data_IF_997063029748
#
_entry.id   IF_997063029748
#
_cell.length_a   1.000
_cell.length_b   1.000
_cell.length_c   1.000
_cell.angle_alpha   90.00
_cell.angle_beta   90.00
_cell.angle_gamma   90.00
#
_symmetry.space_group_name_H-M   'P 1'
#
loop_
_entity.id
_entity.type
_entity.pdbx_description
1 polymer ?
#
# COMPACT_ATOMS: atom_id res chain seq x y z
N UNK A 1 2.45 17.43 -10.61
CA UNK A 1 1.38 16.69 -9.77
C UNK A 1 1.43 15.06 -10.30
N UNK A 2 1.70 13.93 -9.69
CA UNK A 2 1.85 12.79 -9.55
C UNK A 2 1.11 11.82 -8.83
N UNK A 3 0.81 10.37 -8.91
CA UNK A 3 -0.42 9.68 -8.23
C UNK A 3 0.43 8.34 -8.02
N UNK A 4 0.19 7.80 -6.79
CA UNK A 4 0.61 6.26 -6.43
C UNK A 4 -1.23 5.75 -6.59
N UNK A 5 -1.23 4.77 -7.51
CA UNK A 5 -2.52 3.84 -7.66
C UNK A 5 -2.41 2.66 -6.22
N UNK A 6 -3.53 2.86 -5.56
CA UNK A 6 -3.86 1.76 -4.74
C UNK A 6 -4.52 0.52 -5.03
N UNK A 7 -4.11 -0.48 -4.59
CA UNK A 7 -4.84 -1.90 -5.35
C UNK A 7 -4.93 -2.78 -4.41
N UNK A 8 -6.13 -3.55 -4.32
CA UNK A 8 -6.03 -4.67 -2.92
C UNK A 8 -5.93 -5.93 -3.95
N UNK A 9 -5.12 -6.85 -3.89
CA UNK A 9 -4.81 -8.32 -4.41
C UNK A 9 -5.33 -9.24 -3.43
N UNK A 10 -5.97 -10.46 -4.40
CA UNK A 10 -6.16 -11.59 -3.50
C UNK A 10 -6.41 -12.70 -4.52
N UNK A 11 -5.72 -13.82 -4.18
CA UNK A 11 -5.38 -15.24 -4.42
C UNK A 11 -7.21 -15.96 -4.22
N UNK A 12 -8.12 -16.69 -5.19
CA UNK A 12 -9.04 -17.43 -4.92
C UNK A 12 -7.73 -18.70 -4.60
N UNK A 13 -9.12 -19.64 -4.18
CA UNK A 13 -9.14 -20.98 -3.94
C UNK A 13 -8.64 -21.87 -5.18
N UNK A 14 -8.83 -21.43 -5.89
CA UNK A 14 -8.95 -21.69 -7.82
C UNK A 14 -7.70 -20.98 -8.34
N UNK A 15 -6.94 -20.89 -7.62
CA UNK A 15 -5.92 -19.69 -8.02
C UNK A 15 -5.56 -18.69 -8.97
N UNK A 16 -6.87 -17.75 -9.09
CA UNK A 16 -7.39 -16.87 -9.63
C UNK A 16 -7.16 -15.35 -9.07
N UNK A 17 -6.19 -14.64 -9.58
CA UNK A 17 -5.85 -13.61 -9.20
C UNK A 17 -6.82 -12.56 -9.54
N UNK A 18 -7.25 -11.81 -8.37
CA UNK A 18 -8.52 -10.42 -8.25
C UNK A 18 -7.15 -9.02 -8.03
N UNK A 19 -7.40 -8.26 -9.04
CA UNK A 19 -7.33 -6.96 -8.50
C UNK A 19 -8.37 -6.15 -8.46
N UNK A 20 -8.41 -5.15 -7.26
CA UNK A 20 -9.55 -4.27 -7.08
C UNK A 20 -8.92 -2.90 -7.06
N UNK A 21 -9.04 -2.29 -7.86
CA UNK A 21 -8.42 -0.80 -7.53
C UNK A 21 -9.37 -0.12 -6.39
N UNK A 22 -8.82 0.44 -5.23
CA UNK A 22 -9.36 1.60 -4.77
C UNK A 22 -9.47 3.12 -5.22
N UNK A 23 -8.89 3.43 -5.74
CA UNK A 23 -8.23 4.47 -5.68
C UNK A 23 -7.33 4.92 -6.45
N UNK A 24 -6.89 6.70 -6.39
CA UNK A 24 -5.47 7.27 -6.59
C UNK A 24 -4.88 8.07 -5.63
N UNK A 25 -4.09 8.04 -5.06
CA UNK A 25 -4.16 9.09 -3.98
C UNK A 25 -2.66 10.13 -4.74
N UNK A 26 -3.40 11.12 -4.64
CA UNK A 26 -2.59 12.73 -5.93
C UNK A 26 -1.72 12.98 -4.61
N UNK A 27 -0.36 13.17 -5.62
CA UNK A 27 0.58 14.15 -4.46
C UNK A 27 1.60 15.07 -5.30
N UNK A 28 2.08 16.16 -4.61
CA UNK A 28 3.14 17.16 -5.33
C UNK A 28 4.69 16.46 -4.68
N UNK A 29 5.52 16.73 -5.89
CA UNK A 29 6.50 16.05 -5.99
C UNK A 29 7.97 17.42 -6.11
N UNK A 30 7.01 18.72 -6.47
CA UNK A 30 8.28 19.89 -6.38
C UNK A 30 8.46 20.16 -4.94
N UNK A 31 7.15 20.04 -4.39
CA UNK A 31 7.54 20.65 -2.38
C UNK A 31 7.81 20.20 -1.58
N UNK A 32 7.85 18.54 -1.84
CA UNK A 32 7.96 17.35 -0.45
C UNK A 32 9.45 16.68 -0.67
N UNK A 33 10.11 16.52 0.42
CA UNK A 33 10.92 15.28 0.66
C UNK A 33 10.41 14.08 -0.12
N UNK A 34 11.01 13.06 -0.41
CA UNK A 34 10.42 11.99 -0.95
C UNK A 34 10.02 11.10 0.67
N UNK A 35 10.42 11.36 1.76
CA UNK A 35 10.08 10.79 3.03
C UNK A 35 8.60 11.47 3.39
N UNK A 36 8.18 13.01 3.67
CA UNK A 36 7.17 13.41 3.43
C UNK A 36 6.17 12.42 2.41
N UNK A 37 6.32 12.45 1.50
CA UNK A 37 5.82 11.66 0.47
C UNK A 37 5.20 10.51 1.11
N UNK A 38 6.12 10.10 0.91
CA UNK A 38 6.10 8.54 1.77
C UNK A 38 4.85 8.29 3.02
N UNK A 39 5.19 9.34 3.90
CA UNK A 39 4.56 9.26 5.45
C UNK A 39 3.12 9.81 4.50
N UNK A 40 2.60 10.57 4.09
CA UNK A 40 1.63 11.10 3.52
C UNK A 40 0.92 9.94 2.45
N UNK A 41 1.56 8.74 1.54
CA UNK A 41 0.67 8.22 0.90
C UNK A 41 0.67 6.86 2.25
N UNK A 42 1.17 6.32 3.04
CA UNK A 42 1.25 5.51 4.00
C UNK A 42 -0.29 5.74 5.00
N UNK A 43 -0.17 6.99 4.87
CA UNK A 43 -1.46 7.52 6.15
C UNK A 43 -2.62 7.77 5.36
N UNK A 44 -2.83 8.29 4.33
CA UNK A 44 -3.61 7.79 3.35
C UNK A 44 -4.38 6.31 2.76
N UNK A 45 -3.10 5.38 2.85
CA UNK A 45 -3.37 4.17 2.52
C UNK A 45 -4.29 3.72 3.48
N UNK A 46 -3.28 3.78 5.12
CA UNK A 46 -3.85 3.02 6.36
C UNK A 46 -5.31 3.57 6.95
N UNK A 47 -6.00 4.88 6.36
CA UNK A 47 -6.53 5.14 6.14
C UNK A 47 -8.17 4.46 5.32
N UNK A 48 -7.70 4.30 3.75
CA UNK A 48 -8.71 3.56 3.34
C UNK A 48 -8.63 2.46 3.82
N UNK A 49 -7.67 1.27 4.15
CA UNK A 49 -7.98 0.03 4.53
C UNK A 49 -8.51 -0.07 5.61
N UNK A 50 -8.42 0.97 6.84
CA UNK A 50 -9.45 1.60 7.97
C UNK A 50 -10.89 0.75 7.66
N UNK A 51 -11.36 1.61 6.64
CA UNK A 51 -12.61 2.08 6.21
C UNK A 51 -13.20 0.62 5.54
N UNK A 52 -12.38 0.05 5.54
CA UNK A 52 -13.08 -1.45 4.62
C UNK A 52 -13.60 -2.38 5.72
N UNK A 53 -14.23 -3.32 5.30
CA UNK A 53 -15.01 -3.94 6.23
C UNK A 53 -14.34 -5.32 6.40
N UNK A 54 -14.15 -6.05 7.89
CA UNK A 54 -12.84 -6.85 8.31
C UNK A 54 -12.97 -8.15 7.16
N UNK A 55 -14.02 -8.82 6.52
CA UNK A 55 -14.17 -9.61 6.19
C UNK A 55 -13.26 -9.53 4.42
N UNK A 56 -13.05 -7.99 4.02
CA UNK A 56 -12.49 -7.91 2.58
C UNK A 56 -11.02 -7.46 3.11
N UNK A 57 -10.42 -6.90 4.78
CA UNK A 57 -9.27 -6.94 5.14
C UNK A 57 -8.42 -8.07 5.13
N UNK A 58 -9.37 -9.22 6.08
CA UNK A 58 -8.47 -10.31 5.90
C UNK A 58 -7.82 -10.92 5.10
N UNK A 59 -7.07 -11.63 5.02
CA UNK A 59 -6.12 -12.13 3.93
C UNK A 59 -5.69 -11.56 2.92
N UNK A 60 -6.21 -10.39 2.70
CA UNK A 60 -6.19 -9.29 1.55
C UNK A 60 -4.07 -9.12 1.45
N UNK A 61 -3.90 -8.87 0.16
CA UNK A 61 -2.47 -8.01 0.14
C UNK A 61 -2.74 -6.78 -0.54
N UNK A 62 -1.58 -6.05 0.17
CA UNK A 62 -1.58 -4.68 -0.76
C UNK A 62 -0.35 -4.65 -1.85
N UNK A 63 -0.79 -4.36 -2.93
CA UNK A 63 0.61 -4.13 -3.65
C UNK A 63 1.38 -2.56 -3.97
N UNK A 64 2.40 -2.36 -3.58
CA UNK A 64 3.32 -1.05 -3.73
C UNK A 64 4.10 -0.89 -5.22
N UNK A 65 4.32 0.09 -6.00
CA UNK A 65 5.62 0.30 -6.43
C UNK A 65 6.90 0.47 -5.73
N UNK A 66 7.77 0.20 -6.60
CA UNK A 66 9.41 0.77 -5.42
C UNK A 66 9.02 1.15 -4.57
N UNK A 67 9.00 2.44 -5.02
CA UNK A 67 9.02 3.52 -4.20
C UNK A 67 8.09 3.53 -2.81
N UNK A 68 7.15 3.15 -2.72
CA UNK A 68 6.44 3.17 -1.41
C UNK A 68 6.29 1.91 -0.76
N UNK A 69 6.94 1.22 -0.89
CA UNK A 69 6.98 -0.04 -0.62
C UNK A 69 8.19 -0.32 1.03
N UNK A 70 7.84 0.47 2.21
CA UNK A 70 8.49 0.45 3.32
C UNK A 70 8.49 -0.97 4.34
N UNK A 71 8.85 -0.91 5.55
CA UNK A 71 8.66 -2.20 6.43
C UNK A 71 7.77 -1.31 7.11
N UNK A 72 7.84 -0.23 7.95
CA UNK A 72 6.96 0.65 8.85
C UNK A 72 5.13 0.38 8.05
N UNK A 73 5.09 0.47 7.14
CA UNK A 73 3.70 -0.14 6.81
C UNK A 73 3.63 -1.53 6.48
N UNK A 74 4.25 -1.95 6.24
CA UNK A 74 3.82 -3.64 6.44
C UNK A 74 3.81 -3.87 7.46
N UNK A 75 4.67 -3.49 8.70
CA UNK A 75 3.97 -4.03 10.01
C UNK A 75 2.37 -3.54 10.74
N UNK A 76 2.46 -2.11 9.80
CA UNK A 76 1.35 -1.70 10.23
C UNK A 76 0.17 -2.43 9.40
N UNK A 77 0.03 -3.18 8.43
CA UNK A 77 -0.59 -3.78 7.66
C UNK A 77 -0.91 -5.19 8.35
N UNK A 78 0.12 -5.54 9.43
CA UNK A 78 0.05 -6.96 9.80
C UNK A 78 -0.87 -6.73 10.90
N UNK A 79 -1.12 -5.59 11.51
CA UNK A 79 -1.93 -5.27 12.49
C UNK A 79 -3.33 -5.22 12.43
N UNK A 80 -3.66 -5.23 11.20
CA UNK A 80 -4.70 -4.92 10.21
C UNK A 80 -5.29 -6.55 9.77
N UNK A 81 -4.44 -7.59 9.60
CA UNK A 81 -4.43 -9.06 9.25
C UNK A 81 -4.34 -9.00 8.13
N UNK A 82 -3.39 -7.66 7.23
CA UNK A 82 -3.29 -7.57 5.91
C UNK A 82 -1.70 -7.74 5.64
N UNK A 83 -1.05 -8.32 4.67
CA UNK A 83 0.10 -8.02 3.98
C UNK A 83 0.53 -7.10 2.54
N UNK A 84 1.55 -7.09 2.91
CA UNK A 84 1.96 -5.82 1.71
C UNK A 84 3.19 -6.70 0.37
N UNK A 85 2.63 -6.62 -1.03
CA UNK A 85 3.81 -7.29 -1.67
C UNK A 85 4.79 -6.09 -2.41
N UNK A 86 5.85 -5.83 -2.43
CA UNK A 86 6.25 -4.65 -3.01
C UNK A 86 7.63 -5.10 -3.69
N UNK A 87 8.63 -3.81 -3.89
CA UNK A 87 10.04 -4.08 -4.60
C UNK A 87 10.97 -3.02 -3.36
N UNK A 88 11.72 -3.56 -2.88
CA UNK A 88 12.34 -2.46 -2.01
C UNK A 88 13.70 -2.42 -2.94
N UNK A 89 14.09 -1.07 -2.66
CA UNK A 89 15.17 -0.27 -3.35
C UNK A 89 16.72 -0.91 -2.10
N UNK A 90 17.23 -1.52 -2.75
CA UNK A 90 18.67 -2.71 -1.96
C UNK A 90 19.34 -1.17 -1.05
N UNK A 91 19.42 -0.28 -1.64
CA UNK A 91 20.30 0.64 -1.18
C UNK A 91 19.46 1.50 -0.03
N UNK A 92 18.18 1.44 0.36
CA UNK A 92 17.46 2.03 1.30
C UNK A 92 18.19 1.23 2.82
N UNK A 93 18.81 1.83 3.65
CA UNK A 93 19.25 1.80 5.23
C UNK A 93 17.65 1.31 5.70
N UNK A 94 17.73 0.64 6.32
CA UNK A 94 16.57 0.65 7.29
C UNK A 94 16.66 0.60 8.76
#
# INVERSE_FOLDING_TARGET
>A
LSYCGLALRFVTVDFKLHNFILGWILYDVESQSVDNIRMFIDAQLLSYVDQLPKNVQQGRNVTFDRYFTDIKLCDALLDREMTSIGVVEHRRLF
#
